data_IF_406697087808
#
_entry.id   IF_406697087808
#
_cell.length_a   1.000
_cell.length_b   1.000
_cell.length_c   1.000
_cell.angle_alpha   90.00
_cell.angle_beta   90.00
_cell.angle_gamma   90.00
#
_symmetry.space_group_name_H-M   'P 1'
#
loop_
_entity.id
_entity.type
_entity.pdbx_description
1 polymer ?
#
# COMPACT_ATOMS: atom_id res chain seq x y z
N UNK A 1 8.58 -0.36 -16.50
CA UNK A 1 7.73 -0.56 -15.10
C UNK A 1 8.80 0.59 -14.36
N UNK A 2 8.21 1.68 -14.46
CA UNK A 2 8.99 2.38 -13.02
C UNK A 2 8.07 3.06 -12.03
N UNK A 3 9.15 3.06 -10.96
CA UNK A 3 8.46 4.06 -10.13
C UNK A 3 8.13 5.17 -10.00
N UNK A 4 6.76 5.83 -9.30
CA UNK A 4 6.49 7.00 -9.38
C UNK A 4 7.19 7.94 -8.04
N UNK A 5 8.00 8.96 -8.45
CA UNK A 5 8.86 9.90 -7.46
C UNK A 5 7.57 10.36 -6.42
N UNK A 6 8.45 10.90 -6.17
CA UNK A 6 7.29 11.79 -4.56
C UNK A 6 6.49 13.16 -5.09
N UNK A 7 7.01 14.06 -6.06
CA UNK A 7 6.32 14.85 -6.77
C UNK A 7 4.94 14.55 -7.58
N UNK A 8 4.95 13.38 -8.08
CA UNK A 8 4.03 13.01 -8.78
C UNK A 8 2.73 12.22 -7.94
N UNK A 9 3.99 11.31 -6.89
CA UNK A 9 2.91 10.72 -6.10
C UNK A 9 2.36 11.97 -4.67
N UNK A 10 2.71 13.34 -4.84
CA UNK A 10 1.51 14.11 -4.03
C UNK A 10 0.63 14.68 -4.58
N UNK A 11 1.12 14.66 -6.09
CA UNK A 11 -0.30 15.39 -6.78
C UNK A 11 -1.40 14.45 -7.36
N UNK A 12 -0.93 12.81 -7.55
CA UNK A 12 -1.32 11.63 -7.31
C UNK A 12 -2.38 11.65 -5.98
N UNK A 13 -1.53 11.42 -5.02
CA UNK A 13 -2.66 11.83 -3.52
C UNK A 13 -3.99 12.71 -3.66
N UNK A 14 -3.37 13.91 -4.05
CA UNK A 14 -4.45 15.00 -4.11
C UNK A 14 -5.71 14.78 -5.31
N UNK A 15 -5.24 13.69 -6.09
CA UNK A 15 -5.75 13.80 -7.41
C UNK A 15 -6.83 12.85 -7.29
N UNK A 16 -6.25 11.28 -6.57
CA UNK A 16 -6.78 10.37 -6.62
C UNK A 16 -7.11 9.55 -5.25
N UNK A 17 -6.90 10.22 -4.24
CA UNK A 17 -6.90 9.98 -2.92
C UNK A 17 -6.02 8.40 -2.74
N UNK A 18 -4.99 8.37 -2.79
CA UNK A 18 -3.63 6.82 -3.09
C UNK A 18 -4.15 5.90 -1.63
N UNK A 19 -3.88 7.26 -1.00
CA UNK A 19 -3.76 6.76 1.04
C UNK A 19 -4.79 7.34 1.53
N UNK A 20 -5.50 6.92 2.96
CA UNK A 20 -6.57 7.47 3.65
C UNK A 20 -6.62 6.69 4.78
N UNK A 21 -6.24 7.29 6.11
CA UNK A 21 -5.74 8.90 6.66
C UNK A 21 -4.26 8.81 5.88
N UNK A 22 -4.23 10.51 5.20
CA UNK A 22 -2.74 10.68 4.66
C UNK A 22 -2.52 11.72 5.79
N UNK A 23 -0.66 11.52 5.66
CA UNK A 23 0.38 12.40 6.56
C UNK A 23 1.27 12.12 5.53
N UNK A 24 1.42 13.57 5.14
CA UNK A 24 2.63 14.19 4.55
C UNK A 24 4.01 13.73 5.21
N UNK A 25 4.11 13.78 6.07
CA UNK A 25 5.18 12.53 7.24
C UNK A 25 5.12 10.91 6.76
N UNK A 26 4.88 10.73 7.01
CA UNK A 26 4.80 9.43 5.82
C UNK A 26 5.53 8.71 4.73
N UNK A 27 5.74 10.08 3.67
CA UNK A 27 6.59 9.83 2.53
C UNK A 27 7.63 9.65 2.88
N UNK A 28 8.66 8.48 2.48
CA UNK A 28 9.46 8.00 2.78
C UNK A 28 10.38 7.40 1.14
N UNK A 29 11.30 8.36 0.69
CA UNK A 29 11.81 8.17 -0.68
C UNK A 29 10.28 8.34 -1.47
N UNK A 30 10.29 7.97 -2.97
CA UNK A 30 9.81 7.31 -3.76
C UNK A 30 8.40 6.82 -3.50
N UNK A 31 8.31 6.26 -1.96
CA UNK A 31 7.15 5.74 -1.38
C UNK A 31 6.32 6.36 -0.33
N UNK A 32 5.51 5.90 0.27
CA UNK A 32 4.25 6.11 1.65
C UNK A 32 4.69 4.81 2.87
N UNK A 33 4.91 5.12 3.93
CA UNK A 33 4.64 4.35 4.61
C UNK A 33 3.27 3.97 5.31
N UNK A 34 3.09 3.04 5.60
CA UNK A 34 1.83 2.37 5.88
C UNK A 34 2.05 2.23 7.45
N UNK A 35 0.85 2.68 8.55
CA UNK A 35 0.89 2.11 10.14
C UNK A 35 -0.14 1.09 10.31
N UNK A 36 0.56 0.51 11.70
CA UNK A 36 -0.63 -0.32 11.71
C UNK A 36 -1.81 -0.40 12.43
N UNK A 37 -2.65 -0.78 12.44
CA UNK A 37 -4.27 0.08 12.57
C UNK A 37 -4.00 -0.96 14.34
N UNK A 38 -3.88 -1.80 14.76
CA UNK A 38 -3.70 -2.72 15.79
C UNK A 38 -2.47 -2.81 16.80
N UNK A 39 -2.73 -2.87 18.24
CA UNK A 39 -1.14 -3.38 18.67
C UNK A 39 -1.00 -4.72 18.44
N UNK A 40 -0.22 -5.38 17.89
CA UNK A 40 -0.22 -6.99 17.63
C UNK A 40 1.13 -7.50 18.55
N UNK A 41 1.70 -8.75 18.98
CA UNK A 41 2.61 -9.36 19.62
C UNK A 41 2.47 -11.13 18.74
N UNK A 42 4.12 -10.53 18.55
CA UNK A 42 4.13 -12.10 17.32
C UNK A 42 5.28 -12.56 18.12
N UNK A 43 4.94 -13.69 18.91
CA UNK A 43 5.69 -14.72 19.41
C UNK A 43 6.95 -15.63 18.74
N UNK A 44 7.93 -16.17 18.79
CA UNK A 44 8.84 -17.03 18.35
C UNK A 44 8.09 -17.68 17.16
N UNK A 45 8.48 -17.59 16.37
CA UNK A 45 7.91 -18.84 15.22
C UNK A 45 6.07 -18.83 14.91
N UNK A 46 5.12 -17.51 15.36
CA UNK A 46 4.35 -17.51 15.26
C UNK A 46 4.14 -16.56 14.19
N UNK A 47 2.87 -16.98 13.46
CA UNK A 47 2.40 -16.53 12.23
C UNK A 47 1.02 -15.00 12.74
N UNK A 48 1.35 -13.89 12.16
CA UNK A 48 0.01 -12.91 12.70
C UNK A 48 -0.15 -12.03 11.39
N UNK A 49 -1.29 -12.10 11.32
CA UNK A 49 -2.01 -11.09 10.17
C UNK A 49 -1.95 -9.54 10.69
N UNK A 50 -1.09 -8.67 10.13
CA UNK A 50 -1.17 -7.12 10.42
C UNK A 50 -2.34 -6.42 9.11
N UNK A 51 -3.16 -5.60 9.61
CA UNK A 51 -4.00 -5.19 9.42
C UNK A 51 -3.12 -3.61 9.24
N UNK A 52 -2.75 -2.67 7.95
CA UNK A 52 -2.67 -1.41 8.08
C UNK A 52 -4.23 -0.47 8.75
N UNK A 53 -3.47 0.64 8.98
CA UNK A 53 -4.08 1.86 9.68
C UNK A 53 -4.96 2.41 8.54
N UNK A 54 -4.36 2.41 7.26
CA UNK A 54 -4.49 3.79 6.50
C UNK A 54 -5.22 1.81 5.16
N UNK A 55 -6.23 3.01 4.53
CA UNK A 55 -6.62 1.93 3.73
C UNK A 55 -5.92 2.41 2.38
N UNK A 56 -5.56 1.95 1.44
CA UNK A 56 -4.93 2.42 -0.51
C UNK A 56 -5.79 1.84 -1.76
N UNK A 57 -5.76 2.58 -1.96
CA UNK A 57 -6.14 3.07 -4.05
C UNK A 57 -5.46 3.11 -4.14
N UNK A 58 -5.02 2.11 -5.03
CA UNK A 58 -4.03 1.51 -6.53
C UNK A 58 -5.06 2.22 -7.73
N UNK A 59 -4.45 3.42 -8.08
CA UNK A 59 -5.70 3.75 -9.36
C UNK A 59 -5.23 2.78 -10.68
N UNK A 60 -6.30 2.84 -11.38
CA UNK A 60 -6.46 1.53 -12.38
C UNK A 60 -4.99 1.76 -13.65
N UNK A 61 -4.08 2.52 -13.27
CA UNK A 61 -2.97 2.90 -14.35
C UNK A 61 -2.16 2.98 -13.46
N UNK A 62 -2.08 2.75 -12.25
CA UNK A 62 -0.37 2.12 -11.32
C UNK A 62 -0.80 0.61 -10.53
N UNK A 63 0.48 0.09 -9.97
CA UNK A 63 0.79 -1.37 -9.31
C UNK A 63 1.08 -0.76 -8.17
N UNK A 64 0.55 -1.42 -6.83
CA UNK A 64 1.69 -1.08 -5.64
C UNK A 64 2.53 -1.72 -5.47
N UNK A 65 3.25 -2.27 -4.69
CA UNK A 65 4.68 -2.77 -4.52
C UNK A 65 4.75 -2.42 -2.82
N UNK A 66 4.89 -3.59 -1.85
CA UNK A 66 4.92 -3.40 -0.71
C UNK A 66 5.96 -4.20 -0.48
N UNK A 67 6.95 -3.46 0.58
CA UNK A 67 8.00 -4.09 1.70
C UNK A 67 7.73 -3.96 2.89
N UNK A 68 8.42 -4.54 3.57
CA UNK A 68 7.92 -3.81 5.18
C UNK A 68 9.58 -3.22 5.90
N UNK A 69 9.06 -2.51 6.51
CA UNK A 69 10.37 -1.23 7.15
C UNK A 69 11.75 -2.11 7.54
N UNK A 70 13.08 -2.02 7.01
CA UNK A 70 14.44 -2.55 7.03
C UNK A 70 14.47 -2.88 8.52
N UNK A 71 13.81 -1.94 10.00
CA UNK A 71 14.03 -2.39 10.92
C UNK A 71 13.47 -3.78 11.32
N UNK A 72 12.37 -4.08 10.83
CA UNK A 72 11.96 -5.22 11.17
C UNK A 72 12.17 -6.41 10.75
N UNK A 73 12.74 -5.72 9.46
CA UNK A 73 13.70 -7.03 8.52
C UNK A 73 14.95 -8.09 9.47
N UNK A 74 15.09 -6.75 10.11
CA UNK A 74 16.44 -6.98 10.50
C UNK A 74 16.39 -7.10 12.30
N UNK A 75 15.06 -7.36 12.49
CA UNK A 75 14.34 -8.01 13.96
C UNK A 75 14.51 -9.70 13.69
N UNK A 76 14.37 -9.77 12.57
CA UNK A 76 14.06 -11.39 12.32
C UNK A 76 12.47 -11.66 11.89
N UNK A 77 11.60 -10.51 11.92
CA UNK A 77 10.57 -10.26 10.84
C UNK A 77 10.36 -10.44 10.02
N UNK A 78 9.83 -11.50 9.22
CA UNK A 78 9.94 -12.25 8.18
C UNK A 78 8.28 -11.79 7.39
N UNK A 79 7.89 -11.38 6.14
CA UNK A 79 7.48 -10.96 5.30
C UNK A 79 6.78 -12.18 4.31
N UNK A 80 5.77 -12.46 4.25
CA UNK A 80 5.70 -13.98 3.77
C UNK A 80 4.20 -13.83 2.52
N UNK A 81 3.69 -12.80 2.49
CA UNK A 81 2.69 -12.53 1.56
C UNK A 81 2.86 -12.11 0.39
N UNK A 82 2.46 -11.81 -0.69
CA UNK A 82 2.18 -10.81 -1.93
C UNK A 82 2.34 -9.67 -1.91
N UNK A 83 3.89 -9.28 -1.89
CA UNK A 83 4.75 -8.18 -2.34
C UNK A 83 3.71 -7.31 -2.74
N UNK A 84 2.40 -7.23 -3.69
CA UNK A 84 1.95 -6.11 -4.59
C UNK A 84 0.27 -6.29 -4.63
N UNK A 85 -0.15 -5.11 -4.82
CA UNK A 85 -1.16 -4.67 -4.52
C UNK A 85 -1.71 -4.46 -6.17
N UNK A 86 -3.32 -5.17 -6.57
CA UNK A 86 -3.03 -5.02 -8.58
C UNK A 86 -3.46 -2.96 -8.49
N UNK A 87 -3.86 -2.97 -9.57
CA UNK A 87 -4.31 -1.90 -10.30
C UNK A 87 -5.60 -2.50 -9.63
N UNK A 88 -6.42 -0.93 -9.59
CA UNK A 88 -7.95 -0.90 -9.40
C UNK A 88 -8.32 -1.25 -7.89
N UNK A 89 -7.10 -1.87 -6.66
CA UNK A 89 -7.27 -2.21 -5.92
C UNK A 89 -7.61 -1.23 -4.91
N UNK A 90 -8.74 -1.55 -3.61
CA UNK A 90 -8.86 -0.57 -2.62
C UNK A 90 -8.98 -1.21 -1.42
N UNK A 91 -8.99 -1.32 -0.34
CA UNK A 91 -8.45 -1.70 0.72
C UNK A 91 -7.64 -1.68 1.57
N UNK A 92 -7.29 -1.50 2.99
CA UNK A 92 -6.60 -2.52 3.82
C UNK A 92 -5.72 -3.05 3.41
N UNK A 93 -4.40 -2.87 4.10
CA UNK A 93 -3.05 -4.35 3.26
C UNK A 93 -3.37 -5.54 4.57
N UNK A 94 -3.51 -6.06 4.36
CA UNK A 94 -3.29 -6.96 5.02
C UNK A 94 -1.31 -8.08 4.82
N UNK A 95 -1.18 -7.49 5.93
CA UNK A 95 0.52 -8.49 5.48
C UNK A 95 0.40 -9.96 6.87
N UNK A 96 0.87 -10.54 6.25
CA UNK A 96 1.39 -12.11 7.19
C UNK A 96 3.04 -11.51 7.62
N UNK A 97 2.75 -11.69 8.90
CA UNK A 97 4.10 -11.90 9.50
C UNK A 97 4.76 -12.77 9.92
N UNK A 98 6.02 -13.05 10.10
CA UNK A 98 6.88 -14.43 11.13
C UNK A 98 7.82 -13.64 11.44
N UNK A 99 8.06 -14.20 12.68
CA UNK A 99 8.81 -14.25 14.24
C UNK A 99 9.98 -15.13 13.99
N UNK A 100 11.07 -14.96 13.04
CA UNK A 100 12.08 -15.68 13.27
C UNK A 100 13.01 -15.13 13.39
N UNK A 101 13.43 -14.25 14.74
CA UNK A 101 14.09 -13.60 14.95
C UNK A 101 15.11 -14.67 16.09
N UNK A 102 16.88 -14.35 15.96
CA UNK A 102 17.37 -15.45 16.66
C UNK A 102 16.92 -15.16 18.09
N UNK A 103 16.90 -14.02 18.71
CA UNK A 103 16.52 -14.04 19.95
C UNK A 103 15.65 -14.64 20.53
N UNK A 104 14.96 -15.19 20.14
CA UNK A 104 13.43 -16.13 19.91
C UNK A 104 12.40 -15.34 20.88
N UNK A 105 12.35 -13.94 21.14
CA UNK A 105 11.40 -13.10 22.05
C UNK A 105 10.62 -12.93 21.12
N UNK A 106 9.72 -12.34 21.66
CA UNK A 106 7.87 -11.53 21.11
C UNK A 106 8.53 -10.34 20.55
N UNK A 107 7.63 -9.82 19.84
CA UNK A 107 7.85 -8.77 18.79
C UNK A 107 6.85 -7.70 18.89
N UNK A 108 6.62 -6.78 19.15
CA UNK A 108 5.73 -6.28 19.60
C UNK A 108 5.83 -4.70 18.99
N UNK A 109 4.29 -4.65 18.28
CA UNK A 109 4.50 -3.73 17.20
C UNK A 109 3.07 -2.65 17.70
N UNK A 110 3.75 -1.46 17.39
CA UNK A 110 2.84 -0.45 18.53
C UNK A 110 1.55 -0.05 17.09
N UNK A 111 -0.05 -0.23 17.75
CA UNK A 111 -0.82 1.13 17.08
C UNK A 111 0.02 1.85 16.33
N UNK A 112 -0.37 2.46 15.30
CA UNK A 112 0.44 3.91 14.53
C UNK A 112 1.50 3.07 14.46
N UNK A 113 2.31 2.07 14.61
CA UNK A 113 4.24 2.43 14.96
C UNK A 113 3.68 2.24 12.56
N UNK A 114 4.85 2.47 11.97
CA UNK A 114 4.83 2.66 10.38
C UNK A 114 5.67 1.31 10.17
N UNK A 115 4.98 0.58 9.19
CA UNK A 115 5.29 -0.80 9.35
C UNK A 115 5.80 -1.11 7.52
N UNK A 116 5.18 -0.61 7.14
CA UNK A 116 4.61 -1.61 5.48
C UNK A 116 4.96 0.08 4.20
N UNK A 117 6.80 -0.10 3.72
CA UNK A 117 7.09 0.68 2.59
C UNK A 117 6.37 0.36 1.41
N UNK A 118 4.86 0.83 0.85
CA UNK A 118 4.37 1.39 -0.55
C UNK A 118 5.21 2.04 -1.47
N UNK A 119 5.58 1.64 -2.64
CA UNK A 119 5.83 1.50 -3.70
C UNK A 119 4.99 1.96 -4.60
N UNK A 120 4.35 2.96 -5.75
CA UNK A 120 3.68 3.08 -6.96
C UNK A 120 4.74 2.97 -8.25
N UNK A 121 3.76 1.93 -9.04
CA UNK A 121 4.72 1.71 -10.22
C UNK A 121 3.70 1.57 -11.64
N UNK A 122 4.41 2.15 -12.54
CA UNK A 122 4.28 2.51 -13.80
C UNK A 122 3.85 0.71 -14.17
N UNK A 123 2.94 0.44 -15.29
CA UNK A 123 2.83 -0.64 -15.88
C UNK A 123 3.03 -0.32 -16.98
N UNK A 124 3.44 -1.66 -18.28
CA UNK A 124 3.37 -1.25 -19.68
C UNK A 124 1.96 -2.46 -20.14
N UNK A 125 1.17 -1.81 -21.24
CA UNK A 125 0.05 -2.58 -21.73
C UNK A 125 -1.52 -2.05 -21.03
N UNK A 126 -2.44 -1.82 -20.81
CA UNK A 126 -3.90 -2.31 -20.62
C UNK A 126 -3.82 -2.98 -19.15
N UNK A 127 -4.69 -1.93 -18.02
CA UNK A 127 -4.96 -2.60 -17.15
C UNK A 127 -5.96 -3.81 -17.05
N UNK A 128 -5.50 -4.69 -16.12
CA UNK A 128 -6.45 -5.71 -15.53
C UNK A 128 -7.00 -5.57 -14.17
N UNK A 129 -8.09 -4.47 -14.02
CA UNK A 129 -8.21 -3.50 -12.47
C UNK A 129 -8.60 -4.98 -11.66
N UNK A 130 -8.44 -4.80 -10.52
CA UNK A 130 -8.90 -5.50 -9.60
C UNK A 130 -10.15 -5.51 -9.36
N UNK A 131 -10.88 -6.97 -9.36
CA UNK A 131 -12.27 -6.95 -8.81
C UNK A 131 -12.53 -9.06 -8.15
N UNK A 132 -11.69 -8.72 -7.33
CA UNK A 132 -11.57 -10.03 -6.07
C UNK A 132 -12.47 -9.19 -5.43
N UNK A 133 -12.27 -10.92 -4.16
CA UNK A 133 -13.36 -10.83 -2.60
C UNK A 133 -12.78 -10.00 -1.88
N UNK A 134 -11.35 -9.30 -2.04
CA UNK A 134 -10.85 -8.36 -1.01
C UNK A 134 -10.82 -7.01 -1.38
N UNK A 135 -11.77 -6.80 -2.18
CA UNK A 135 -12.18 -4.78 -2.30
C UNK A 135 -12.61 -4.85 -1.03
N UNK A 136 -12.78 -3.85 -1.00
CA UNK A 136 -12.58 -2.89 0.19
C UNK A 136 -12.74 -3.55 1.48
N UNK A 137 -11.71 -4.15 1.96
CA UNK A 137 -11.09 -5.19 2.93
C UNK A 137 -11.33 -4.07 4.02
N UNK A 138 -11.99 -4.61 4.90
CA UNK A 138 -12.06 -3.66 6.36
C UNK A 138 -11.86 -2.37 6.35
N UNK A 139 -13.18 -2.04 5.72
CA UNK A 139 -13.12 -0.52 5.61
C UNK A 139 -14.72 -0.44 5.49
N UNK A 140 -14.79 0.56 6.17
CA UNK A 140 -16.02 0.91 6.98
C UNK A 140 -16.61 1.54 5.62
N UNK A 141 -18.58 1.37 5.62
CA UNK A 141 -19.42 1.65 4.86
C UNK A 141 -18.76 3.48 4.15
N UNK A 142 -18.64 4.37 4.70
CA UNK A 142 -18.41 5.70 5.26
C UNK A 142 -17.10 5.86 4.07
N UNK A 143 -16.03 5.22 4.75
CA UNK A 143 -14.81 5.20 3.78
C UNK A 143 -15.04 4.50 2.21
N UNK A 144 -15.86 3.59 2.13
CA UNK A 144 -16.21 3.09 0.45
C UNK A 144 -16.85 4.17 -0.07
N UNK A 145 -17.86 4.94 0.50
CA UNK A 145 -18.33 6.29 -0.07
C UNK A 145 -17.89 7.57 -0.23
N UNK A 146 -16.74 7.47 0.27
CA UNK A 146 -15.59 8.17 0.52
C UNK A 146 -14.53 8.42 -0.60
N UNK A 147 -14.04 7.06 -0.67
CA UNK A 147 -13.39 6.47 -2.04
C UNK A 147 -13.88 6.58 -2.97
N UNK A 148 -15.23 6.17 -3.51
CA UNK A 148 -16.09 5.97 -4.88
C UNK A 148 -15.54 6.60 -5.85
N UNK A 149 -15.85 8.40 -5.83
CA UNK A 149 -15.68 9.05 -6.39
C UNK A 149 -14.38 9.43 -7.13
N UNK A 150 -13.39 9.27 -6.00
CA UNK A 150 -12.00 9.04 -6.92
C UNK A 150 -11.47 7.65 -7.38
N UNK A 151 -12.10 6.43 -6.80
CA UNK A 151 -11.82 5.08 -8.00
C UNK A 151 -12.79 5.47 -9.50
N UNK A 152 -14.18 6.07 -9.26
CA UNK A 152 -14.40 6.13 -11.25
C UNK A 152 -13.90 7.02 -11.45
N UNK A 153 -13.29 7.91 -11.20
CA UNK A 153 -12.65 8.73 -11.78
C UNK A 153 -10.92 8.21 -12.46
N UNK A 154 -10.46 7.20 -11.41
CA UNK A 154 -9.36 6.50 -12.00
C UNK A 154 -10.16 5.72 -13.06
N UNK A 155 -10.53 4.95 -13.12
CA UNK A 155 -11.22 3.96 -13.61
C UNK A 155 -11.55 4.47 -15.80
N UNK A 156 -12.02 5.86 -15.49
CA UNK A 156 -11.84 6.70 -17.04
C UNK A 156 -10.55 6.72 -17.84
N UNK A 157 -9.34 6.76 -17.08
CA UNK A 157 -7.78 6.61 -17.47
C UNK A 157 -7.88 5.39 -18.41
N UNK A 158 -7.13 5.90 -19.80
CA UNK A 158 -7.08 5.06 -20.67
C UNK A 158 -5.39 4.56 -20.36
N UNK A 159 -4.68 5.37 -20.14
CA UNK A 159 -3.43 5.39 -20.11
C UNK A 159 -2.36 5.65 -18.54
N UNK A 160 -1.21 4.95 -18.42
CA UNK A 160 -0.45 6.03 -17.25
C UNK A 160 -0.02 7.17 -17.62
N UNK A 161 0.38 7.34 -19.10
CA UNK A 161 0.68 8.75 -19.55
C UNK A 161 0.07 9.30 -19.89
N UNK A 162 -1.20 9.56 -20.06
CA UNK A 162 -2.12 10.34 -19.95
C UNK A 162 -2.55 11.05 -18.35
N UNK A 163 -2.67 9.92 -17.27
CA UNK A 163 -2.54 10.16 -15.73
C UNK A 163 -0.82 10.50 -15.45
N UNK A 164 -0.31 10.54 -15.62
CA UNK A 164 0.93 10.89 -15.36
C UNK A 164 1.41 12.24 -16.08
N UNK A 165 0.43 12.95 -17.25
CA UNK A 165 1.37 13.90 -18.02
C UNK A 165 3.23 13.53 -18.68
N UNK A 166 3.44 12.78 -18.96
CA UNK A 166 4.78 12.43 -19.16
C UNK A 166 5.15 12.16 -20.18
N UNK A 167 5.94 13.55 -20.80
CA UNK A 167 6.14 13.12 -22.16
C UNK A 167 6.92 11.81 -21.89
N UNK A 168 6.82 10.99 -22.92
CA UNK A 168 8.04 9.37 -23.11
C UNK A 168 8.85 10.36 -23.87
N UNK A 169 10.44 10.01 -23.32
CA UNK A 169 11.44 10.07 -24.22
C UNK A 169 11.37 10.08 -25.27
N UNK A 170 11.56 10.45 -26.49
CA UNK A 170 11.65 9.74 -28.01
C UNK A 170 12.81 9.06 -27.78
#
# INVERSE_FOLDING_TARGET
>A
MCVVGKDLLERLQREYRLVWPFDPAHFDGDGYVLSVAENVTIHYLDFENVVSLEFVHIPWFLVGYMTTKSKFGRLGLMFSNSAKAHSGFIGRIVLELTNVSKLHKPITISKGEPLIHLDFWTRLGKPSPYDGKYMYQHMSEEEIRMIEPFAVKSSKIGSPEEALNIQLPR
#
